data_IF_517078212326
#
_entry.id   IF_517078212326
#
_cell.length_a   1.000
_cell.length_b   1.000
_cell.length_c   1.000
_cell.angle_alpha   90.00
_cell.angle_beta   90.00
_cell.angle_gamma   90.00
#
_symmetry.space_group_name_H-M   'P 1'
#
loop_
_entity.id
_entity.type
_entity.pdbx_description
1 polymer ?
#
# COMPACT_ATOMS: atom_id res chain seq x y z
N UNK A 1 0.27 17.92 19.71
CA UNK A 1 -0.32 16.94 20.58
C UNK A 1 0.74 15.68 20.10
N UNK A 2 1.45 14.79 20.88
CA UNK A 2 2.80 14.64 20.29
C UNK A 2 1.86 12.62 20.68
N UNK A 3 1.36 12.41 19.47
CA UNK A 3 0.84 11.11 19.60
C UNK A 3 1.90 9.52 19.24
N UNK A 4 2.16 9.21 20.64
CA UNK A 4 3.20 8.15 20.69
C UNK A 4 3.28 6.79 20.12
N UNK A 5 1.88 6.23 19.26
CA UNK A 5 1.04 5.21 18.80
C UNK A 5 0.05 5.80 17.36
N UNK A 6 0.53 6.27 16.22
CA UNK A 6 0.00 6.91 15.71
C UNK A 6 -0.67 5.69 14.33
N UNK A 7 0.15 4.85 14.41
CA UNK A 7 -0.68 3.87 13.85
C UNK A 7 -2.01 3.07 14.43
N UNK A 8 -1.48 2.47 15.94
CA UNK A 8 -2.66 1.94 16.46
C UNK A 8 -3.71 3.22 16.60
N UNK A 9 -3.80 3.92 17.37
CA UNK A 9 -4.58 5.22 17.52
C UNK A 9 -5.68 5.21 16.26
N UNK A 10 -4.98 4.98 15.12
CA UNK A 10 -5.41 5.03 13.49
C UNK A 10 -6.47 3.68 13.20
N UNK A 11 -6.00 2.72 13.56
CA UNK A 11 -7.15 1.21 13.37
C UNK A 11 -7.67 1.38 14.40
N UNK A 12 -7.73 2.02 15.67
CA UNK A 12 -8.78 1.94 16.77
C UNK A 12 -9.71 2.34 16.44
N UNK A 13 -9.49 3.54 15.93
CA UNK A 13 -10.39 4.56 15.33
C UNK A 13 -11.68 3.89 13.87
N UNK A 14 -10.69 3.39 13.14
CA UNK A 14 -11.14 2.54 11.60
C UNK A 14 -12.02 1.18 12.15
N UNK A 15 -11.63 0.85 13.54
CA UNK A 15 -12.06 -0.92 13.92
C UNK A 15 -13.72 -0.48 14.05
N UNK A 16 -14.47 0.50 14.36
CA UNK A 16 -15.84 0.73 14.36
C UNK A 16 -16.61 0.66 13.13
N UNK A 17 -16.16 0.96 12.02
CA UNK A 17 -16.60 1.07 11.00
C UNK A 17 -15.90 0.81 9.55
N UNK A 18 -14.82 0.22 9.60
CA UNK A 18 -14.03 -0.15 8.84
C UNK A 18 -14.49 -1.94 8.24
N UNK A 19 -14.85 -2.10 7.22
CA UNK A 19 -14.88 -3.36 6.78
C UNK A 19 -13.22 -3.87 6.33
N UNK A 20 -12.92 -4.91 6.96
CA UNK A 20 -11.38 -5.23 6.67
C UNK A 20 -12.13 -5.89 5.17
N UNK A 21 -11.32 -5.82 4.37
CA UNK A 21 -11.11 -6.72 3.00
C UNK A 21 -10.80 -7.94 2.93
N UNK A 22 -11.04 -9.10 1.81
CA UNK A 22 -10.38 -10.59 2.23
C UNK A 22 -9.33 -10.81 1.62
N UNK A 23 -9.05 -9.47 0.79
CA UNK A 23 -7.69 -9.48 0.65
C UNK A 23 -6.99 -7.64 -0.26
N UNK A 24 -5.94 -7.56 -0.44
CA UNK A 24 -5.58 -6.05 -0.41
C UNK A 24 -4.59 -5.95 -1.40
N UNK A 25 -4.52 -5.84 -2.05
CA UNK A 25 -3.42 -5.61 -3.35
C UNK A 25 -2.15 -4.09 -3.21
N UNK A 26 -1.10 -4.43 -2.80
CA UNK A 26 0.00 -3.74 -2.61
C UNK A 26 0.54 -3.53 -3.75
N UNK A 27 0.55 -2.42 -4.27
CA UNK A 27 0.87 -1.84 -5.73
C UNK A 27 3.07 -1.48 -4.82
N UNK A 28 3.65 -1.87 -4.94
CA UNK A 28 4.97 -1.80 -4.69
C UNK A 28 5.72 -0.77 -5.91
N UNK A 29 5.89 0.19 -5.26
CA UNK A 29 6.40 1.49 -6.18
C UNK A 29 7.27 2.37 -5.46
N UNK A 30 8.56 2.57 -5.90
CA UNK A 30 9.25 3.78 -4.73
C UNK A 30 8.64 4.77 -5.13
N UNK A 31 8.72 6.29 -4.34
CA UNK A 31 7.94 7.33 -4.19
C UNK A 31 8.81 8.13 -5.07
N UNK A 32 10.04 8.30 -5.53
CA UNK A 32 10.26 9.46 -6.03
C UNK A 32 9.59 8.75 -7.99
N UNK A 33 9.87 7.26 -8.05
CA UNK A 33 9.12 6.85 -9.50
C UNK A 33 7.57 7.46 -9.34
N UNK A 34 7.10 7.09 -8.50
CA UNK A 34 5.76 7.10 -8.06
C UNK A 34 5.39 9.29 -8.32
N UNK A 35 6.11 9.73 -7.49
CA UNK A 35 6.17 11.48 -7.65
C UNK A 35 6.44 11.73 -9.48
N UNK A 36 7.34 10.98 -9.75
CA UNK A 36 7.25 11.57 -11.51
C UNK A 36 6.19 11.11 -12.63
N UNK A 37 5.88 9.73 -11.91
CA UNK A 37 4.71 9.24 -13.31
C UNK A 37 3.25 10.39 -12.58
N UNK A 38 3.28 11.17 -11.65
CA UNK A 38 1.97 11.66 -10.98
C UNK A 38 2.36 13.50 -11.53
N UNK A 39 3.05 13.20 -12.57
CA UNK A 39 3.53 14.77 -12.94
C UNK A 39 3.73 15.68 -12.16
N UNK A 40 4.75 15.79 -11.04
CA UNK A 40 5.26 16.66 -10.53
C UNK A 40 4.12 17.79 -9.82
N UNK A 41 2.93 17.47 -9.51
CA UNK A 41 1.75 18.62 -8.57
C UNK A 41 1.92 18.45 -7.21
N UNK A 42 3.04 19.60 -7.35
CA UNK A 42 3.64 19.79 -5.84
C UNK A 42 2.55 19.11 -4.16
N UNK A 43 2.52 18.50 -3.76
CA UNK A 43 2.45 18.24 -2.37
C UNK A 43 3.37 17.42 -1.50
N UNK A 44 4.23 17.15 -1.80
CA UNK A 44 5.25 16.20 -0.77
C UNK A 44 6.69 16.05 -1.24
N UNK A 45 7.18 17.43 -1.18
CA UNK A 45 8.82 17.42 -0.90
C UNK A 45 9.19 17.94 -0.17
N UNK A 46 8.97 16.22 0.43
CA UNK A 46 9.99 16.40 1.26
C UNK A 46 10.85 14.43 1.69
N UNK A 47 11.43 14.24 0.75
CA UNK A 47 12.26 12.83 0.44
C UNK A 47 12.48 11.80 2.07
N UNK A 48 12.27 12.54 3.16
CA UNK A 48 12.22 12.00 5.01
C UNK A 48 11.18 11.29 5.27
N UNK A 49 9.69 11.99 4.08
CA UNK A 49 8.48 11.38 4.68
C UNK A 49 8.34 10.48 3.94
N UNK A 50 8.65 10.64 2.57
CA UNK A 50 8.25 9.32 2.17
C UNK A 50 8.70 8.01 2.65
N UNK A 51 10.08 8.05 2.87
CA UNK A 51 10.63 6.73 3.47
C UNK A 51 9.90 6.06 4.76
N UNK A 52 9.59 7.03 5.78
CA UNK A 52 9.31 6.86 6.75
C UNK A 52 7.77 6.12 6.32
N UNK A 53 6.67 6.90 5.62
CA UNK A 53 5.39 6.18 5.08
C UNK A 53 5.81 4.54 4.63
N UNK A 54 6.84 4.27 3.41
CA UNK A 54 6.89 3.31 2.84
C UNK A 54 7.45 2.36 4.06
N UNK A 55 8.07 2.34 4.98
CA UNK A 55 8.24 1.74 6.21
C UNK A 55 7.22 0.84 7.27
N UNK A 56 5.86 2.09 7.01
CA UNK A 56 4.62 1.69 7.63
C UNK A 56 4.18 0.61 6.92
N UNK A 57 4.08 1.11 5.68
CA UNK A 57 3.36 -0.55 4.78
C UNK A 57 4.48 -1.77 4.90
N UNK A 58 5.32 -2.00 4.62
CA UNK A 58 6.21 -2.83 5.36
C UNK A 58 5.62 -3.33 6.79
N UNK A 59 5.68 -2.56 7.56
CA UNK A 59 4.75 -3.19 8.52
C UNK A 59 3.71 -3.51 8.77
N UNK A 60 2.83 -3.33 8.01
CA UNK A 60 1.20 -3.97 7.49
C UNK A 60 1.45 -4.93 6.48
N UNK A 61 2.43 -5.05 5.71
CA UNK A 61 2.56 -6.46 5.40
C UNK A 61 3.32 -7.57 6.17
N UNK A 62 4.33 -7.42 6.85
CA UNK A 62 4.65 -8.19 7.96
C UNK A 62 3.51 -8.56 8.91
N UNK A 63 2.46 -8.22 9.78
CA UNK A 63 1.82 -8.09 10.31
C UNK A 63 0.29 -9.42 9.54
N UNK A 64 0.47 -9.08 8.16
CA UNK A 64 -0.79 -10.06 7.71
C UNK A 64 -0.58 -10.36 6.44
N UNK A 65 0.80 -11.57 6.50
CA UNK A 65 1.27 -12.38 5.09
C UNK A 65 0.27 -12.91 4.29
N UNK A 66 -1.07 -12.98 4.95
CA UNK A 66 -2.11 -14.05 4.28
C UNK A 66 -3.31 -12.86 3.46
N UNK A 67 -3.24 -12.16 3.98
CA UNK A 67 -3.75 -10.89 3.19
C UNK A 67 -3.44 -9.82 2.26
N UNK A 68 -2.13 -9.27 2.15
CA UNK A 68 -1.62 -8.58 1.13
C UNK A 68 -1.18 -9.40 0.18
N UNK A 69 -1.50 -8.97 -1.33
CA UNK A 69 -0.58 -9.22 -2.16
C UNK A 69 -0.15 -7.92 -2.76
N UNK A 70 2.04 -8.43 -2.76
CA UNK A 70 2.59 -7.28 -3.31
C UNK A 70 2.48 -7.62 -5.08
N UNK A 71 2.37 -6.47 -5.57
CA UNK A 71 2.39 -6.54 -7.15
C UNK A 71 3.84 -5.56 -7.29
N UNK A 72 4.87 -5.59 -8.34
CA UNK A 72 5.99 -4.99 -8.37
C UNK A 72 5.43 -3.97 -9.17
N UNK A 73 5.13 -2.68 -9.05
CA UNK A 73 4.48 -1.71 -10.07
C UNK A 73 5.68 -1.06 -10.67
N UNK A 74 6.92 -1.11 -10.30
CA UNK A 74 7.91 -0.23 -11.72
C UNK A 74 7.62 -0.78 -13.17
N UNK A 75 7.27 -2.27 -13.44
CA UNK A 75 6.76 -3.19 -14.46
C UNK A 75 5.84 -2.19 -15.02
N UNK A 76 5.57 -2.65 -16.59
CA UNK A 76 4.77 -1.53 -17.24
C UNK A 76 3.55 -2.04 -17.50
N UNK A 77 2.42 -1.38 -17.55
CA UNK A 77 1.05 -1.42 -17.06
C UNK A 77 0.40 -2.45 -17.40
N UNK A 78 1.16 -2.75 -18.31
CA UNK A 78 0.17 -4.27 -18.86
C UNK A 78 0.68 -5.56 -17.95
N UNK A 79 1.68 -5.40 -17.62
CA UNK A 79 2.44 -6.55 -16.66
C UNK A 79 1.68 -6.14 -15.22
N UNK A 80 1.24 -5.14 -14.60
CA UNK A 80 0.62 -4.88 -13.70
C UNK A 80 -0.35 -5.45 -13.92
N UNK A 81 -1.52 -4.94 -14.88
CA UNK A 81 -2.83 -5.06 -14.86
C UNK A 81 -3.33 -6.81 -14.56
N UNK A 82 -2.00 -7.72 -15.92
CA UNK A 82 -2.08 -9.11 -15.58
C UNK A 82 -1.37 -9.74 -14.52
N UNK A 83 -0.77 -9.13 -13.65
CA UNK A 83 -0.72 -10.02 -12.50
C UNK A 83 -1.82 -9.60 -11.34
N UNK A 84 -2.36 -8.70 -11.39
CA UNK A 84 -3.62 -7.82 -10.74
C UNK A 84 -4.78 -9.01 -10.57
N UNK A 85 -5.12 -9.12 -12.34
CA UNK A 85 -6.20 -9.82 -12.41
C UNK A 85 -5.79 -11.38 -12.27
N UNK A 86 -4.40 -12.10 -12.24
CA UNK A 86 -4.54 -13.28 -11.60
C UNK A 86 -4.70 -13.35 -10.45
N UNK A 87 -4.24 -12.39 -9.24
CA UNK A 87 -4.26 -12.52 -7.68
C UNK A 87 -5.96 -12.09 -7.88
N UNK A 88 -6.62 -11.50 -8.50
CA UNK A 88 -7.48 -11.22 -8.41
C UNK A 88 -8.93 -12.98 -8.75
N UNK A 89 -8.47 -13.71 -9.95
CA UNK A 89 -9.12 -14.67 -10.05
C UNK A 89 -8.32 -15.80 -9.34
N UNK A 90 -7.19 -15.69 -8.59
CA UNK A 90 -6.99 -17.34 -7.98
C UNK A 90 -7.87 -17.07 -6.66
N UNK A 91 -8.17 -15.52 -5.77
CA UNK A 91 -9.46 -15.02 -4.74
C UNK A 91 -10.30 -15.83 -5.09
N UNK A 92 -10.97 -15.60 -6.03
CA UNK A 92 -12.76 -16.00 -6.71
C UNK A 92 -13.06 -17.81 -6.55
N UNK A 93 -11.41 -18.25 -7.30
CA UNK A 93 -11.36 -19.55 -7.22
C UNK A 93 -10.89 -20.45 -5.64
N UNK A 94 -11.20 -19.66 -4.83
CA UNK A 94 -11.07 -19.84 -3.29
C UNK A 94 -12.52 -20.69 -2.46
#
# INVERSE_FOLDING_TARGET
VDIQRPMEYVQGVHAAFSREPDATVYLDLDPETAAERAGRTDKFERDGYLAAVGENYERLLDADPGRFHRVDATRSPEDVIARVESIVADLLDR
#
